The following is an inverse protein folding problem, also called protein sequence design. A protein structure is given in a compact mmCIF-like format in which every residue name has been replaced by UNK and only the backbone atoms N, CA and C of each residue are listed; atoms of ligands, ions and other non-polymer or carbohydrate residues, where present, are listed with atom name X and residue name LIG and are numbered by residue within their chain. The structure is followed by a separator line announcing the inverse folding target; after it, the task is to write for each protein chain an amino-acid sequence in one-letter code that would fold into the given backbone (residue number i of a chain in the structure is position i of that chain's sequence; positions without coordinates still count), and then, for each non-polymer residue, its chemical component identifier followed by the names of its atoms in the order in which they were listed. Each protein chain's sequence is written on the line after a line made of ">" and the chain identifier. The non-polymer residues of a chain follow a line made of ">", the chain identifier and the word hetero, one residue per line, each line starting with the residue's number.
data_IF_078376880433
#
_entry.id   IF_078376880433
#
_cell.length_a   1.000
_cell.length_b   1.000
_cell.length_c   1.000
_cell.angle_alpha   90.00
_cell.angle_beta   90.00
_cell.angle_gamma   90.00
#
_symmetry.space_group_name_H-M   'P 1'
#
loop_
_entity.id
_entity.type
_entity.pdbx_description
1 polymer ?
#
# COMPACT_ATOMS: atom_id res chain seq x y z
N UNK A 1 -30.14 -22.25 6.77
CA UNK A 1 -30.59 -20.34 7.07
C UNK A 1 -29.80 -19.92 6.24
N UNK A 2 -29.63 -18.86 5.18
CA UNK A 2 -29.20 -18.00 4.45
C UNK A 2 -29.35 -16.47 4.79
N UNK A 3 -28.53 -15.98 5.25
CA UNK A 3 -28.77 -14.37 5.84
C UNK A 3 -29.64 -13.15 4.80
N UNK A 4 -30.50 -13.54 5.66
CA UNK A 4 -31.56 -12.03 4.67
C UNK A 4 -31.16 -11.01 5.60
N UNK A 5 -30.33 -10.92 5.31
CA UNK A 5 -30.28 -8.73 6.25
C UNK A 5 -29.98 -8.03 4.93
N UNK A 6 -30.95 -7.49 4.76
CA UNK A 6 -30.81 -6.28 3.91
C UNK A 6 -29.74 -5.35 3.78
N UNK A 7 -29.03 -5.50 3.26
CA UNK A 7 -27.62 -3.96 2.55
C UNK A 7 -27.60 -3.11 3.83
N UNK A 8 -27.33 -3.53 5.01
CA UNK A 8 -27.08 -2.18 6.06
C UNK A 8 -27.09 -1.04 5.19
N UNK A 9 -27.42 -0.08 5.05
CA UNK A 9 -26.99 1.72 4.70
C UNK A 9 -25.78 1.86 5.91
N UNK A 10 -24.99 0.98 5.75
CA UNK A 10 -23.89 1.64 6.91
C UNK A 10 -23.17 2.73 6.90
N UNK A 11 -23.19 3.81 7.52
CA UNK A 11 -22.95 5.31 6.74
C UNK A 11 -21.63 5.15 7.91
N UNK A 12 -20.27 4.76 6.91
CA UNK A 12 -18.84 4.71 7.45
C UNK A 12 -18.53 6.23 7.56
N UNK A 13 -17.70 6.65 8.95
CA UNK A 13 -17.24 8.01 8.56
C UNK A 13 -15.90 8.03 7.89
N UNK A 14 -15.94 9.12 7.33
CA UNK A 14 -14.53 9.37 6.30
C UNK A 14 -13.55 9.93 6.83
N UNK A 15 -12.69 9.14 6.81
CA UNK A 15 -11.54 10.13 6.84
C UNK A 15 -10.73 11.13 6.38
N UNK A 16 -10.12 12.20 7.05
CA UNK A 16 -9.96 13.90 6.59
C UNK A 16 -9.30 12.96 4.66
N UNK A 17 -9.59 14.27 4.01
CA UNK A 17 -9.25 13.89 3.00
C UNK A 17 -7.90 14.48 2.21
N UNK A 18 -6.90 14.99 3.56
CA UNK A 18 -5.19 14.97 3.09
C UNK A 18 -4.47 13.68 3.67
N UNK A 19 -5.54 12.72 3.89
CA UNK A 19 -4.57 11.00 3.87
C UNK A 19 -4.34 10.30 2.71
N UNK A 20 -5.44 10.58 1.73
CA UNK A 20 -4.85 10.05 0.49
C UNK A 20 -3.62 10.85 -0.68
N UNK A 21 -2.69 9.66 -0.51
CA UNK A 21 -1.70 9.83 -1.39
C UNK A 21 -1.27 8.91 -2.10
N UNK A 22 -1.21 9.48 -3.62
CA UNK A 22 -0.86 8.59 -4.69
C UNK A 22 0.76 8.29 -4.57
N UNK A 23 1.07 7.09 -4.00
CA UNK A 23 2.54 6.89 -3.45
C UNK A 23 2.64 6.28 -4.77
N UNK A 24 2.54 5.78 -5.88
CA UNK A 24 2.94 5.20 -7.17
C UNK A 24 1.62 4.70 -8.33
N UNK A 25 2.45 4.64 -9.60
CA UNK A 25 1.40 4.38 -10.65
C UNK A 25 2.01 3.49 -11.49
N UNK A 26 1.48 2.41 -11.04
CA UNK A 26 2.00 0.99 -12.12
C UNK A 26 1.32 0.93 -12.95
N UNK A 27 2.06 1.08 -14.48
CA UNK A 27 1.36 0.83 -15.61
C UNK A 27 0.95 -0.75 -15.70
N UNK A 28 0.22 -0.72 -16.42
CA UNK A 28 -0.28 -2.05 -16.80
C UNK A 28 0.79 -2.38 -18.33
N UNK A 29 0.97 -4.18 -18.19
CA UNK A 29 1.63 -4.27 -19.43
C UNK A 29 0.90 -3.45 -20.87
N UNK A 30 1.55 -3.08 -22.18
CA UNK A 30 1.05 -3.33 -23.10
C UNK A 30 0.18 -4.28 -24.02
N UNK A 31 -1.12 -3.63 -24.16
CA UNK A 31 -1.57 -4.64 -24.95
C UNK A 31 -0.92 -5.58 -26.38
N UNK A 32 -0.88 -6.85 -25.97
CA UNK A 32 -0.57 -7.67 -27.60
C UNK A 32 -0.49 -6.87 -28.46
N UNK A 33 -1.47 -6.56 -29.07
CA UNK A 33 -2.23 -5.87 -30.25
C UNK A 33 -0.80 -4.63 -30.61
N UNK A 34 -0.27 -4.10 -29.87
CA UNK A 34 0.41 -3.23 -29.53
C UNK A 34 2.07 -3.20 -29.89
N UNK A 35 2.32 -5.02 -29.80
CA UNK A 35 3.49 -5.11 -30.08
C UNK A 35 3.66 -6.15 -31.59
N UNK A 36 3.29 -4.99 -32.65
CA UNK A 36 3.02 -5.22 -34.32
C UNK A 36 3.92 -4.90 -34.67
N UNK A 37 4.89 -5.18 -35.92
CA UNK A 37 5.69 -4.53 -36.76
C UNK A 37 5.27 -3.20 -37.71
N UNK A 38 5.64 -1.88 -36.63
CA UNK A 38 5.35 -1.14 -38.11
C UNK A 38 6.08 0.18 -37.07
N UNK A 39 6.55 0.77 -38.02
CA UNK A 39 7.27 2.38 -37.70
C UNK A 39 7.31 3.48 -36.78
N UNK A 40 5.98 3.37 -35.46
CA UNK A 40 5.32 3.58 -34.48
C UNK A 40 5.57 2.81 -33.18
N UNK A 41 6.87 1.88 -33.18
CA UNK A 41 6.48 1.11 -32.52
C UNK A 41 6.94 1.37 -30.88
N UNK A 42 6.07 2.18 -30.04
CA UNK A 42 6.49 2.55 -28.66
C UNK A 42 6.96 1.24 -28.01
N UNK A 43 6.14 0.05 -28.24
CA UNK A 43 7.13 -1.34 -27.82
C UNK A 43 8.85 -1.31 -28.29
N UNK A 44 9.07 -1.59 -29.24
CA UNK A 44 10.87 -1.38 -28.97
C UNK A 44 11.26 -0.55 -28.51
N UNK A 45 10.89 0.77 -28.39
CA UNK A 45 11.63 2.02 -27.61
C UNK A 45 11.42 1.82 -25.93
N UNK A 46 10.17 1.73 -25.73
CA UNK A 46 9.92 1.32 -23.62
C UNK A 46 10.08 0.43 -23.47
N UNK A 47 9.76 -0.73 -24.10
CA UNK A 47 9.50 -2.42 -23.94
C UNK A 47 8.38 -2.80 -23.62
N UNK A 48 8.00 -3.96 -22.47
CA UNK A 48 6.46 -4.46 -22.67
C UNK A 48 6.00 -3.59 -21.49
N UNK A 49 5.80 -2.76 -21.16
CA UNK A 49 4.90 -1.17 -20.13
C UNK A 49 5.96 -0.14 -19.51
N UNK A 50 5.35 0.74 -19.75
CA UNK A 50 5.80 1.73 -19.16
C UNK A 50 6.47 1.95 -17.83
N UNK A 51 7.68 2.34 -17.29
CA UNK A 51 8.68 2.49 -16.49
C UNK A 51 9.24 3.48 -16.27
N UNK A 52 9.38 4.40 -15.28
CA UNK A 52 10.34 5.22 -14.88
C UNK A 52 11.56 4.67 -15.28
N UNK A 53 12.46 5.50 -15.59
CA UNK A 53 13.49 5.26 -15.97
C UNK A 53 14.83 5.35 -14.82
N UNK A 54 15.78 5.25 -14.23
CA UNK A 54 16.66 5.39 -13.34
C UNK A 54 16.79 6.30 -12.51
N UNK A 55 16.78 7.53 -13.51
CA UNK A 55 16.95 9.20 -12.86
C UNK A 55 15.77 9.34 -12.37
N UNK A 56 14.65 9.03 -13.04
CA UNK A 56 13.50 9.15 -12.75
C UNK A 56 13.07 8.75 -11.10
N UNK A 57 13.37 7.71 -11.15
CA UNK A 57 12.80 6.43 -9.78
C UNK A 57 13.88 7.52 -8.64
N UNK A 58 15.04 7.95 -9.01
CA UNK A 58 16.12 8.77 -8.20
C UNK A 58 15.73 9.82 -7.63
N UNK A 59 15.10 10.32 -8.50
CA UNK A 59 14.07 12.11 -8.16
C UNK A 59 12.71 11.55 -7.46
N UNK A 60 11.72 10.42 -7.75
CA UNK A 60 10.80 10.31 -7.31
C UNK A 60 11.46 10.41 -5.91
N UNK A 61 12.05 9.34 -5.45
CA UNK A 61 12.76 9.01 -4.14
C UNK A 61 13.39 10.38 -3.59
N UNK A 62 14.24 10.83 -4.05
CA UNK A 62 14.26 12.34 -3.31
C UNK A 62 13.57 13.13 -2.83
N UNK A 63 12.17 13.37 -4.00
CA UNK A 63 10.95 14.12 -3.53
C UNK A 63 10.16 13.64 -2.54
N UNK A 64 10.21 12.54 -2.41
CA UNK A 64 9.53 11.53 -1.26
C UNK A 64 10.12 11.86 -0.01
N UNK A 65 11.57 11.52 0.15
CA UNK A 65 12.45 11.68 1.17
C UNK A 65 12.40 13.22 1.73
N UNK A 66 11.98 14.19 1.02
CA UNK A 66 12.98 15.65 1.34
C UNK A 66 11.60 16.39 1.32
N UNK A 67 10.43 16.01 0.67
CA UNK A 67 9.26 17.00 0.53
C UNK A 67 8.26 16.42 1.19
N UNK A 68 7.82 15.15 0.28
CA UNK A 68 6.61 14.25 0.52
C UNK A 68 6.63 14.13 1.94
N UNK A 69 7.59 13.40 2.59
CA UNK A 69 6.87 12.39 4.05
C UNK A 69 7.55 13.55 4.89
N UNK A 70 8.13 15.35 5.35
CA UNK A 70 8.16 15.78 6.04
C UNK A 70 6.70 16.90 5.56
N UNK A 71 5.71 16.74 4.69
CA UNK A 71 4.88 17.29 4.59
C UNK A 71 3.43 16.54 5.28
N UNK A 72 3.93 15.32 5.10
CA UNK A 72 3.11 14.14 5.49
C UNK A 72 2.94 14.41 7.12
N UNK A 73 3.94 14.31 8.00
CA UNK A 73 4.07 14.28 9.25
C UNK A 73 3.70 15.46 9.40
N UNK A 74 3.66 16.73 9.10
CA UNK A 74 2.42 18.03 9.79
C UNK A 74 1.23 17.63 8.93
N UNK A 75 0.71 17.10 8.17
CA UNK A 75 -0.89 16.80 8.29
C UNK A 75 -1.52 15.36 8.82
N UNK A 76 -0.40 14.50 9.61
CA UNK A 76 -0.53 14.01 10.78
C UNK A 76 -1.07 14.43 12.30
N UNK A 77 -0.01 16.09 12.53
CA UNK A 77 0.21 17.03 13.53
C UNK A 77 -1.67 17.41 13.51
N UNK A 78 -2.41 17.68 12.36
CA UNK A 78 -3.16 18.41 12.17
C UNK A 78 -4.72 18.28 13.26
N UNK A 79 -5.27 19.18 13.81
CA UNK A 79 -6.23 18.49 14.51
C UNK A 79 -7.71 17.45 14.37
N UNK A 80 -7.71 18.20 13.08
CA UNK A 80 -8.27 17.17 12.41
C UNK A 80 -8.45 16.10 12.31
N UNK A 81 -7.57 15.12 12.94
CA UNK A 81 -7.21 13.94 13.39
C UNK A 81 -8.05 13.37 14.92
N UNK A 82 -7.75 14.36 15.61
CA UNK A 82 -8.60 14.63 17.25
C UNK A 82 -10.21 14.59 16.72
N UNK A 83 -10.76 15.43 16.32
CA UNK A 83 -11.99 15.45 15.66
C UNK A 83 -12.70 14.74 14.72
N UNK A 84 -12.43 14.17 13.81
CA UNK A 84 -12.31 12.81 13.18
C UNK A 84 -12.79 11.44 14.57
N UNK A 85 -11.01 11.63 15.33
CA UNK A 85 -11.21 10.22 16.21
C UNK A 85 -12.55 10.19 17.53
N UNK A 86 -13.22 11.46 17.72
CA UNK A 86 -14.13 11.95 18.92
C UNK A 86 -15.10 11.29 17.87
N UNK A 87 -15.46 11.86 16.34
CA UNK A 87 -16.75 11.62 15.76
C UNK A 87 -16.61 10.36 15.14
N UNK A 88 -15.79 9.19 15.35
CA UNK A 88 -16.14 7.47 15.33
C UNK A 88 -16.71 7.41 16.87
N UNK A 89 -15.99 7.26 17.85
CA UNK A 89 -16.90 7.23 19.38
C UNK A 89 -18.24 7.51 19.09
N UNK A 90 -18.92 8.86 18.39
CA UNK A 90 -20.18 8.87 18.74
C UNK A 90 -21.39 8.41 17.43
N UNK A 91 -20.52 7.93 16.68
CA UNK A 91 -20.97 7.46 15.35
C UNK A 91 -21.37 6.06 15.39
N UNK A 92 -19.97 5.42 15.93
CA UNK A 92 -20.11 3.86 16.82
C UNK A 92 -19.72 3.83 17.86
N UNK A 93 -20.40 3.64 18.98
CA UNK A 93 -19.97 2.91 20.33
C UNK A 93 -19.58 1.43 19.99
N UNK A 94 -18.14 1.04 19.55
CA UNK A 94 -17.43 -0.02 19.57
C UNK A 94 -17.82 -0.19 21.13
N UNK A 95 -18.08 -1.87 21.22
CA UNK A 95 -17.64 -2.08 22.67
C UNK A 95 -16.32 -2.08 22.96
N UNK A 96 -15.72 -1.59 24.19
CA UNK A 96 -14.42 -1.62 24.86
C UNK A 96 -13.90 -2.94 24.10
N UNK A 97 -14.88 -3.81 25.19
CA UNK A 97 -14.14 -5.57 25.20
C UNK A 97 -13.49 -6.00 23.55
N UNK A 98 -14.57 -5.83 22.32
CA UNK A 98 -14.55 -6.05 21.19
C UNK A 98 -12.81 -5.48 20.29
N UNK A 99 -12.96 -4.09 20.95
CA UNK A 99 -11.72 -3.45 20.24
C UNK A 99 -10.89 -3.67 20.94
N UNK A 100 -10.49 -4.00 22.39
CA UNK A 100 -9.30 -4.28 22.92
C UNK A 100 -9.11 -6.13 22.18
N UNK A 101 -10.25 -6.79 22.27
CA UNK A 101 -9.54 -8.06 21.69
C UNK A 101 -8.88 -8.37 20.10
N UNK A 102 -9.67 -7.28 19.61
CA UNK A 102 -9.01 -7.12 17.79
C UNK A 102 -7.96 -6.60 18.44
N UNK A 103 -7.34 -5.79 18.77
CA UNK A 103 -6.24 -4.81 19.04
C UNK A 103 -5.42 -5.81 19.43
N UNK A 104 -5.38 -6.65 20.12
CA UNK A 104 -4.38 -8.00 20.73
C UNK A 104 -4.17 -8.77 19.76
N UNK A 105 -5.22 -9.38 19.00
CA UNK A 105 -5.43 -10.21 18.12
C UNK A 105 -4.56 -9.63 16.88
N UNK A 106 -4.25 -8.09 16.26
CA UNK A 106 -3.86 -7.67 15.34
C UNK A 106 -2.02 -7.11 16.02
N UNK A 107 -1.61 -7.17 17.17
CA UNK A 107 -0.40 -7.18 17.93
C UNK A 107 0.15 -8.81 17.55
N UNK A 108 -0.57 -9.75 17.91
CA UNK A 108 -0.46 -11.30 17.85
C UNK A 108 -0.13 -11.31 16.04
N UNK A 109 -0.65 -11.11 15.02
CA UNK A 109 -0.50 -11.33 14.01
C UNK A 109 0.11 -10.41 13.66
N UNK A 110 0.56 -9.18 13.95
CA UNK A 110 2.27 -8.45 13.73
C UNK A 110 3.18 -8.99 13.79
N UNK A 111 3.58 -9.65 14.90
CA UNK A 111 4.38 -10.36 15.15
C UNK A 111 4.58 -11.52 14.87
N UNK A 112 3.68 -12.37 13.78
CA UNK A 112 3.56 -13.57 13.37
C UNK A 112 4.27 -13.36 11.91
N UNK A 113 3.78 -12.11 11.29
CA UNK A 113 3.77 -11.15 10.02
C UNK A 113 5.51 -11.27 10.18
N UNK A 114 5.88 -10.44 11.13
CA UNK A 114 7.65 -10.12 11.39
C UNK A 114 7.99 -10.96 11.18
N UNK A 115 7.97 -12.02 11.77
CA UNK A 115 8.39 -13.85 11.85
C UNK A 115 8.43 -14.18 10.29
N UNK A 116 7.13 -13.91 9.54
CA UNK A 116 6.93 -14.72 8.21
C UNK A 116 7.90 -13.64 7.48
N UNK A 117 7.94 -12.30 7.17
CA UNK A 117 8.54 -11.89 6.44
C UNK A 117 10.36 -12.54 6.84
N UNK A 118 10.92 -12.52 7.91
CA UNK A 118 12.28 -12.55 8.11
C UNK A 118 12.29 -14.45 7.84
N UNK A 119 11.65 -15.16 7.69
CA UNK A 119 11.54 -16.18 7.34
C UNK A 119 12.30 -16.43 5.83
N UNK A 120 10.96 -15.86 5.01
CA UNK A 120 10.99 -15.34 3.69
C UNK A 120 12.18 -14.85 3.49
N UNK A 121 12.55 -13.73 4.08
CA UNK A 121 13.81 -13.12 3.87
C UNK A 121 15.13 -14.26 3.95
N UNK A 122 15.08 -14.77 4.88
CA UNK A 122 16.31 -15.88 4.74
C UNK A 122 16.31 -16.91 3.92
N UNK A 123 15.35 -17.29 3.49
CA UNK A 123 14.93 -18.70 2.78
C UNK A 123 15.12 -18.18 1.21
N UNK A 124 14.91 -16.97 1.04
CA UNK A 124 15.42 -16.06 -0.26
C UNK A 124 16.73 -15.27 -0.25
N UNK A 125 17.66 -15.61 0.99
CA UNK A 125 19.17 -15.41 0.44
C UNK A 125 19.62 -16.49 0.59
N UNK A 126 19.29 -17.88 0.87
CA UNK A 126 19.83 -18.62 0.62
C UNK A 126 19.29 -19.46 -0.62
N UNK A 127 18.29 -19.20 -1.13
CA UNK A 127 18.52 -19.46 -2.92
C UNK A 127 19.20 -18.64 -3.27
N UNK A 128 19.23 -17.48 -3.43
CA UNK A 128 19.98 -16.41 -4.15
C UNK A 128 21.66 -16.76 -3.67
N UNK A 129 22.35 -17.35 -2.93
CA UNK A 129 23.68 -18.15 -1.93
C UNK A 129 23.80 -19.20 -2.67
N UNK A 130 22.64 -20.12 -2.93
CA UNK A 130 23.07 -21.52 -4.03
C UNK A 130 22.83 -20.94 -5.13
N UNK A 131 22.31 -20.20 -5.75
CA UNK A 131 22.50 -19.45 -7.30
C UNK A 131 24.02 -19.20 -7.18
N UNK A 132 24.42 -18.40 -6.93
CA UNK A 132 25.60 -17.92 -6.56
C UNK A 132 27.15 -18.80 -6.43
N UNK A 133 26.49 -20.34 -5.48
CA UNK A 133 27.42 -21.05 -5.93
C UNK A 133 27.54 -22.06 -7.27
N UNK A 134 26.83 -22.31 -7.74
CA UNK A 134 26.59 -23.12 -8.55
C UNK A 134 26.86 -22.69 -10.67
N UNK A 135 27.41 -21.53 -10.13
CA UNK A 135 28.13 -21.31 -11.22
C UNK A 135 29.58 -21.15 -11.45
#
# INVERSE_FOLDING_TARGET
>A
QGSMQAPSRVTLPRAPPHTLLLSDCAFHPFPRQCAGEGDGDVFNVTGAALKLREGGTARKEAFRRDVLLPALQKLVELPDWDVWSRSLGVTYPFPEEAVTLFLQQYKDWGVLMAAKREAKQKAWAEVEAAEAAGE
#
